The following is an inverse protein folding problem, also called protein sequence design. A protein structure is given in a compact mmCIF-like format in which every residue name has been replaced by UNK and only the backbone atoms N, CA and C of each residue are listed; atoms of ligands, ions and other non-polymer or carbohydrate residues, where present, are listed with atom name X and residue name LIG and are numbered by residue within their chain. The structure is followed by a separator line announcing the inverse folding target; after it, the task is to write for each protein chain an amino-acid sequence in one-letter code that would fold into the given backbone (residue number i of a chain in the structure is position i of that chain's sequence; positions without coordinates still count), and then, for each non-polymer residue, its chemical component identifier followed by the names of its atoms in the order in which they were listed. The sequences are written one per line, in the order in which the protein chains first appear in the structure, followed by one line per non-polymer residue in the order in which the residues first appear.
data_IF_270322474025
#
_entry.id   IF_270322474025
#
_cell.length_a   1.000
_cell.length_b   1.000
_cell.length_c   1.000
_cell.angle_alpha   90.00
_cell.angle_beta   90.00
_cell.angle_gamma   90.00
#
_symmetry.space_group_name_H-M   'P 1'
#
loop_
_entity.id
_entity.type
_entity.pdbx_description
1 polymer ?
#
# COMPACT_ATOMS: atom_id res chain seq x y z
N UNK A 1 -17.65 -8.47 -3.15
CA UNK A 1 -16.52 -6.72 -3.24
C UNK A 1 -15.09 -7.88 -3.59
N UNK A 2 -14.06 -6.67 -4.26
CA UNK A 2 -12.32 -7.27 -4.50
C UNK A 2 -12.03 -6.87 -3.31
N UNK A 3 -10.96 -7.84 -2.67
CA UNK A 3 -9.95 -7.35 -1.61
C UNK A 3 -8.58 -7.76 -2.05
N UNK A 4 -7.64 -6.78 -2.70
CA UNK A 4 -6.35 -7.36 -3.18
C UNK A 4 -5.43 -7.75 -2.45
N UNK A 5 -5.61 -7.41 -0.89
CA UNK A 5 -4.95 -8.34 0.41
C UNK A 5 -5.46 -9.53 0.27
N UNK A 6 -6.47 -9.92 -0.08
CA UNK A 6 -6.98 -11.75 0.45
C UNK A 6 -7.02 -11.93 -1.06
N UNK A 7 -7.01 -11.41 -2.14
CA UNK A 7 -6.56 -11.80 -3.34
C UNK A 7 -4.83 -11.89 -3.61
N UNK A 8 -4.25 -11.59 -3.23
CA UNK A 8 -2.47 -11.11 -3.37
C UNK A 8 -2.06 -12.53 -2.66
N UNK A 9 -3.01 -12.69 -1.36
CA UNK A 9 -2.58 -13.78 -0.68
C UNK A 9 -2.83 -15.01 -0.88
N UNK A 10 -4.07 -15.13 -1.51
CA UNK A 10 -4.31 -16.57 -2.42
C UNK A 10 -3.34 -17.02 -3.36
N UNK A 11 -2.69 -16.00 -4.28
CA UNK A 11 -1.80 -15.71 -5.34
C UNK A 11 -0.90 -16.50 -4.69
N UNK A 12 0.46 -15.31 -3.59
CA UNK A 12 1.45 -16.04 -2.85
C UNK A 12 1.29 -17.19 -2.29
N UNK A 13 0.47 -17.89 -1.80
CA UNK A 13 -0.06 -19.43 -1.45
C UNK A 13 0.34 -20.07 -2.11
N UNK A 14 0.11 -19.98 -3.88
CA UNK A 14 -0.01 -20.67 -4.75
C UNK A 14 1.73 -20.85 -5.24
N UNK A 15 2.13 -19.63 -4.85
CA UNK A 15 4.04 -19.72 -4.73
C UNK A 15 4.55 -19.94 -3.88
N UNK A 16 4.11 -20.80 -2.86
CA UNK A 16 4.52 -21.69 -1.56
C UNK A 16 5.34 -20.60 -0.90
N UNK A 17 4.35 -19.14 -0.85
CA UNK A 17 5.28 -18.08 0.25
C UNK A 17 4.34 -17.76 1.45
N UNK A 18 5.02 -17.60 2.18
CA UNK A 18 4.38 -17.36 3.77
C UNK A 18 3.20 -16.30 4.28
N UNK A 19 2.10 -16.20 4.15
CA UNK A 19 1.08 -15.31 4.29
C UNK A 19 0.00 -15.39 5.31
N UNK A 20 0.79 -16.81 6.36
CA UNK A 20 0.49 -16.80 7.70
C UNK A 20 0.30 -15.44 8.79
N UNK A 21 1.14 -14.33 8.65
CA UNK A 21 1.39 -13.17 9.67
C UNK A 21 2.31 -13.59 10.19
N UNK A 22 3.23 -14.54 10.18
CA UNK A 22 4.65 -14.45 10.30
C UNK A 22 5.94 -13.81 9.41
N UNK A 23 6.25 -12.96 9.80
CA UNK A 23 7.26 -12.59 9.32
C UNK A 23 8.44 -13.20 8.57
N UNK A 24 8.62 -13.15 7.49
CA UNK A 24 9.87 -13.70 6.51
C UNK A 24 10.41 -12.91 5.84
N UNK A 25 11.63 -12.70 6.56
CA UNK A 25 13.03 -11.43 6.10
C UNK A 25 13.23 -11.68 4.80
N UNK A 26 13.38 -12.82 4.35
CA UNK A 26 13.84 -13.05 2.87
C UNK A 26 12.96 -12.94 1.79
N UNK A 27 11.37 -13.18 2.32
CA UNK A 27 10.62 -12.91 0.96
C UNK A 27 10.65 -11.58 1.05
N UNK A 28 10.17 -10.76 2.40
CA UNK A 28 10.10 -9.26 2.65
C UNK A 28 11.20 -8.88 2.05
N UNK A 29 12.48 -8.93 1.94
CA UNK A 29 13.93 -8.43 0.77
C UNK A 29 13.37 -8.91 -0.47
N UNK A 30 12.79 -10.18 -0.80
CA UNK A 30 12.89 -9.88 -2.27
C UNK A 30 11.67 -9.07 -2.85
N UNK A 31 10.49 -8.92 -1.76
CA UNK A 31 9.49 -7.88 -2.31
C UNK A 31 9.70 -6.51 -2.46
N UNK A 32 10.56 -5.98 -1.60
CA UNK A 32 11.33 -4.53 -1.57
C UNK A 32 12.47 -4.82 -3.15
N UNK A 33 12.71 -5.52 -3.43
CA UNK A 33 13.46 -5.74 -4.76
C UNK A 33 12.34 -5.18 -6.03
N UNK A 34 11.51 -6.20 -5.39
CA UNK A 34 10.23 -6.29 -7.04
C UNK A 34 9.91 -4.66 -7.06
N UNK A 35 9.59 -4.06 -5.48
CA UNK A 35 9.20 -2.45 -5.24
C UNK A 35 9.65 -2.02 -6.09
N UNK A 36 11.00 -2.07 -5.88
CA UNK A 36 12.67 -0.84 -7.14
C UNK A 36 12.18 -1.51 -8.47
N UNK A 37 12.25 -2.78 -8.80
CA UNK A 37 11.53 -3.01 -10.41
C UNK A 37 10.36 -2.41 -11.01
N UNK A 38 9.43 -2.44 -10.35
CA UNK A 38 8.22 -2.04 -10.58
C UNK A 38 7.85 -0.51 -11.26
N UNK A 39 9.23 0.29 -10.10
CA UNK A 39 9.45 1.98 -10.13
C UNK A 39 10.24 2.12 -11.59
N UNK A 40 11.04 1.09 -11.43
CA UNK A 40 11.67 1.16 -12.94
C UNK A 40 11.10 1.30 -14.27
N UNK A 41 10.14 0.18 -14.32
CA UNK A 41 9.18 -0.35 -14.89
C UNK A 41 8.18 1.23 -15.56
N UNK A 42 7.52 1.05 -14.38
CA UNK A 42 6.68 2.87 -14.46
C UNK A 42 7.23 4.02 -15.25
N UNK A 43 8.77 4.26 -15.04
CA UNK A 43 9.45 5.33 -15.39
C UNK A 43 9.97 5.12 -16.34
N UNK A 44 9.94 3.72 -16.98
CA UNK A 44 10.53 3.36 -18.84
C UNK A 44 9.27 3.82 -19.66
N UNK A 45 8.08 3.08 -19.32
CA UNK A 45 6.74 3.21 -19.91
C UNK A 45 6.03 4.91 -19.62
N UNK A 46 6.63 5.47 -18.91
CA UNK A 46 6.66 7.43 -18.89
C UNK A 46 7.29 7.85 -20.20
N UNK A 47 8.45 7.14 -19.91
CA UNK A 47 9.56 7.97 -20.79
C UNK A 47 8.81 7.61 -22.39
N UNK A 48 8.44 6.55 -22.62
CA UNK A 48 7.43 5.82 -23.65
C UNK A 48 6.56 6.32 -24.20
N UNK A 49 5.83 7.11 -23.27
CA UNK A 49 4.21 7.53 -23.58
C UNK A 49 3.08 6.08 -23.50
N UNK A 50 3.71 5.12 -22.89
CA UNK A 50 2.73 3.67 -22.95
C UNK A 50 2.06 4.05 -22.02
N UNK A 51 0.33 4.28 -22.27
CA UNK A 51 -0.30 4.54 -21.05
C UNK A 51 -1.03 3.07 -20.40
N UNK A 52 -1.06 2.00 -21.42
CA UNK A 52 -0.79 0.68 -20.92
C UNK A 52 0.06 -0.11 -20.19
N UNK A 53 1.30 0.23 -20.39
CA UNK A 53 2.04 -0.35 -19.53
C UNK A 53 2.42 0.30 -18.35
N UNK A 54 2.40 2.12 -18.07
CA UNK A 54 2.06 2.54 -17.36
C UNK A 54 0.68 1.82 -15.86
N UNK A 55 -0.46 2.00 -16.57
CA UNK A 55 -1.18 1.33 -15.97
C UNK A 55 -1.11 -0.60 -15.66
N UNK A 56 -0.17 -1.34 -16.25
CA UNK A 56 -0.07 -2.28 -15.62
C UNK A 56 1.43 -2.30 -14.59
N UNK A 57 2.09 -1.34 -15.09
CA UNK A 57 3.14 -1.12 -13.75
C UNK A 57 2.82 -0.44 -12.21
N UNK A 58 1.86 0.68 -12.35
CA UNK A 58 1.24 1.11 -11.12
C UNK A 58 -0.09 -0.56 -10.63
N UNK A 59 -0.16 -1.33 -11.15
CA UNK A 59 -1.39 -2.11 -10.56
C UNK A 59 -0.02 -2.82 -9.91
N UNK A 60 0.64 -3.17 -10.62
CA UNK A 60 1.59 -4.71 -10.37
C UNK A 60 2.81 -3.65 -8.30
N UNK A 61 2.70 -2.54 -8.98
CA UNK A 61 3.76 -1.85 -8.05
C UNK A 61 2.60 -1.62 -6.39
N UNK A 62 1.40 -1.80 -7.04
CA UNK A 62 0.14 -2.54 -5.38
C UNK A 62 0.39 -3.80 -5.20
N UNK A 63 0.50 -5.13 -6.52
CA UNK A 63 0.43 -6.49 -5.86
C UNK A 63 2.03 -6.78 -5.16
N UNK A 64 3.08 -5.69 -5.74
CA UNK A 64 4.36 -5.95 -5.02
C UNK A 64 4.18 -5.68 -3.81
N UNK A 65 3.51 -4.51 -3.15
CA UNK A 65 3.71 -3.75 -2.14
C UNK A 65 2.80 -4.71 -1.10
N UNK A 66 1.58 -5.40 -1.67
CA UNK A 66 0.71 -6.17 -0.59
C UNK A 66 1.47 -7.20 -0.03
N UNK A 67 2.63 -8.05 -1.10
CA UNK A 67 3.06 -8.86 -1.39
C UNK A 67 3.78 -8.66 -0.09
N UNK A 68 4.87 -7.30 -0.16
CA UNK A 68 5.64 -7.21 1.37
C UNK A 68 5.25 -6.71 2.21
N UNK A 69 3.64 -6.76 2.41
CA UNK A 69 2.80 -6.39 3.96
C UNK A 69 2.84 -7.62 4.26
N UNK A 70 2.16 -8.12 3.50
CA UNK A 70 2.34 -10.04 4.07
C UNK A 70 3.69 -10.58 4.26
N UNK A 71 4.90 -10.62 4.00
CA UNK A 71 5.82 -11.04 4.17
C UNK A 71 6.29 -10.53 5.30
N UNK A 72 6.14 -8.92 6.00
CA UNK A 72 6.09 -8.65 7.14
C UNK A 72 5.74 -9.05 8.54
N UNK A 73 4.44 -9.96 7.74
CA UNK A 73 3.42 -10.35 9.01
C UNK A 73 2.54 -9.79 9.83
N UNK A 74 2.43 -8.58 8.57
CA UNK A 74 1.23 -7.30 8.95
C UNK A 74 0.17 -7.86 8.80
N UNK A 75 -1.09 -7.16 9.40
CA UNK A 75 -2.38 -6.71 9.19
C UNK A 75 -2.52 -6.25 8.28
N UNK A 76 -2.43 -6.50 6.86
CA UNK A 76 -2.49 -5.91 5.31
C UNK A 76 -3.89 -4.86 5.63
N UNK A 77 -4.93 -5.54 5.74
CA UNK A 77 -6.14 -5.06 5.32
C UNK A 77 -6.58 -4.25 6.77
N UNK A 78 -6.25 -4.38 7.91
CA UNK A 78 -6.44 -3.83 8.92
C UNK A 78 -5.90 -1.99 8.75
N UNK A 79 -4.19 -2.28 8.70
CA UNK A 79 -3.17 -1.37 8.40
C UNK A 79 -3.97 -0.44 7.40
N UNK A 80 -4.67 -0.66 6.35
CA UNK A 80 -5.37 0.16 5.39
C UNK A 80 -6.43 0.72 5.69
N UNK A 81 -6.86 -0.23 6.53
CA UNK A 81 -8.61 0.49 7.01
C UNK A 81 -8.38 1.88 8.25
N UNK A 82 -7.01 1.39 8.70
CA UNK A 82 -7.14 2.97 9.55
C UNK A 82 -5.99 3.91 9.03
N UNK A 83 -5.32 3.41 8.05
CA UNK A 83 -4.71 5.00 7.34
C UNK A 83 -5.67 5.37 6.33
N UNK A 84 -6.71 4.60 5.82
CA UNK A 84 -7.88 5.66 5.21
C UNK A 84 -8.99 6.03 6.21
N UNK A 85 -9.08 5.27 7.12
CA UNK A 85 -9.59 6.31 8.53
C UNK A 85 -8.98 7.42 8.92
N UNK A 86 -8.11 7.80 8.97
CA UNK A 86 -7.62 9.22 9.00
C UNK A 86 -7.23 9.60 7.98
N UNK A 87 -7.04 9.22 6.89
CA UNK A 87 -7.06 10.18 5.05
C UNK A 87 -8.32 10.64 5.09
N UNK A 88 -9.32 10.33 5.60
CA UNK A 88 -10.45 10.51 5.30
C UNK A 88 -10.84 11.45 6.23
N UNK A 89 -10.78 11.83 7.71
CA UNK A 89 -10.81 12.44 8.96
C UNK A 89 -10.00 13.76 8.46
N UNK A 90 -9.42 14.28 7.31
CA UNK A 90 -8.80 15.09 7.05
C UNK A 90 -10.11 15.79 5.92
N UNK A 91 -10.98 15.39 5.51
CA UNK A 91 -11.89 15.93 4.42
C UNK A 91 -12.56 17.25 5.96
N UNK A 92 -13.10 18.14 5.69
CA UNK A 92 -14.11 19.24 6.41
C UNK A 92 -15.49 18.75 6.39
N UNK A 93 -16.18 18.91 7.05
CA UNK A 93 -17.34 17.97 7.23
C UNK A 93 -18.63 19.21 6.10
N UNK A 94 -18.30 20.32 6.66
CA UNK A 94 -18.62 21.30 6.12
C UNK A 94 -18.81 21.93 4.33
N UNK A 95 -17.16 21.48 4.04
CA UNK A 95 -17.27 21.89 2.75
C UNK A 95 -17.29 20.43 2.06
N UNK A 96 -16.83 19.63 2.65
CA UNK A 96 -16.46 18.15 1.55
C UNK A 96 -14.93 17.85 1.07
N UNK A 97 -14.14 18.90 0.99
CA UNK A 97 -12.71 19.30 0.93
C UNK A 97 -11.38 19.20 1.84
N UNK A 98 -10.57 18.51 1.68
CA UNK A 98 -9.34 19.15 2.52
C UNK A 98 -8.53 20.15 2.28
N UNK A 99 -8.41 20.46 3.91
CA UNK A 99 -7.60 21.82 3.06
C UNK A 99 -5.72 21.24 2.54
N UNK A 100 -5.29 22.19 1.77
CA UNK A 100 -4.15 21.99 1.05
C UNK A 100 -3.28 23.14 0.70
N UNK A 101 -1.78 23.14 0.94
CA UNK A 101 -0.71 24.18 0.55
C UNK A 101 -0.87 23.99 -0.82
N UNK A 102 -0.26 25.77 -1.40
CA UNK A 102 0.20 25.64 -2.94
C UNK A 102 0.94 24.81 -3.66
N UNK A 103 1.70 23.94 -3.00
CA UNK A 103 2.60 22.65 -3.68
C UNK A 103 1.36 21.43 -3.20
N UNK A 104 -0.11 21.67 -3.80
CA UNK A 104 -0.83 20.74 -3.39
C UNK A 104 -0.96 19.50 -2.34
N UNK A 105 -0.06 19.51 -1.27
CA UNK A 105 -0.21 18.68 -0.36
C UNK A 105 -1.31 18.90 0.93
N UNK A 106 -2.02 17.84 1.00
CA UNK A 106 -3.04 17.79 2.11
C UNK A 106 -2.40 18.46 3.18
N UNK A 107 -2.90 19.02 3.93
CA UNK A 107 -3.07 19.12 5.38
C UNK A 107 -3.53 18.41 6.21
N UNK A 108 -3.20 18.25 7.35
CA UNK A 108 -3.72 17.79 8.77
C UNK A 108 -4.73 18.97 9.27
N UNK A 109 -6.02 19.05 9.88
CA UNK A 109 -6.88 19.80 10.19
C UNK A 109 -6.62 19.82 11.99
N UNK A 110 -6.84 20.88 12.40
CA UNK A 110 -7.13 20.91 13.83
C UNK A 110 -7.38 19.56 14.88
N UNK A 111 -6.99 19.04 16.03
CA UNK A 111 -7.22 18.05 16.40
C UNK A 111 -7.06 16.57 15.28
N UNK A 112 -6.73 16.54 14.57
CA UNK A 112 -6.32 15.19 13.55
C UNK A 112 -5.64 14.36 14.33
N UNK A 113 -5.43 13.66 14.32
CA UNK A 113 -4.42 11.91 14.59
C UNK A 113 -3.92 11.58 13.77
N UNK A 114 -2.37 11.13 13.88
CA UNK A 114 -1.88 10.35 13.02
C UNK A 114 -2.60 8.57 12.84
N UNK A 115 -2.37 8.13 12.35
CA UNK A 115 -2.98 6.53 11.87
C UNK A 115 -1.43 5.98 13.34
N UNK A 116 -2.30 5.36 14.10
CA UNK A 116 -2.16 4.34 14.56
C UNK A 116 -1.97 2.89 13.97
N UNK A 117 -0.63 2.40 14.07
CA UNK A 117 -0.26 1.22 13.06
C UNK A 117 0.10 0.49 14.18
N UNK A 118 0.54 0.48 15.28
CA UNK A 118 1.05 -0.67 16.50
C UNK A 118 0.46 -1.88 16.47
N UNK A 119 -1.00 -1.68 16.35
CA UNK A 119 -1.53 -2.70 16.52
C UNK A 119 -2.03 -3.51 15.55
N UNK A 120 -1.35 -3.50 14.05
CA UNK A 120 -1.34 -4.42 13.17
C UNK A 120 0.19 -5.04 12.22
N UNK A 121 0.92 -4.27 13.50
CA UNK A 121 2.16 -5.28 13.40
C UNK A 121 2.45 -6.15 14.44
N UNK A 122 2.74 -7.57 14.05
CA UNK A 122 2.53 -8.76 15.16
C UNK A 122 3.67 -8.62 16.23
N UNK A 123 3.85 -8.04 17.15
CA UNK A 123 4.57 -8.33 17.97
C UNK A 123 5.58 -10.16 17.65
N UNK A 124 6.48 -10.11 17.51
CA UNK A 124 7.82 -11.26 18.02
C UNK A 124 7.29 -11.74 19.00
#
# INVERSE_FOLDING_TARGET
MVNPFSDQRVFMEACDQTTNGIKNEEQYALYRDLIKEEVEELNAAIQENDEVEQLDALIDILVVTIGAIHSMGADAEGAWQEVLKTNLAKIDSSTGKVIKREDGKVLKPQGWEPPNLLPYIKAI
#
